data_IF_793917016191
#
_entry.id   IF_793917016191
#
_cell.length_a   1.000
_cell.length_b   1.000
_cell.length_c   1.000
_cell.angle_alpha   90.00
_cell.angle_beta   90.00
_cell.angle_gamma   90.00
#
_symmetry.space_group_name_H-M   'P 1'
#
loop_
_entity.id
_entity.type
_entity.pdbx_description
1 polymer ?
#
# COMPACT_ATOMS: atom_id res chain seq x y z
N UNK A 1 9.18 15.61 -9.61
CA UNK A 1 8.67 15.97 -8.08
C UNK A 1 7.40 15.07 -8.19
N UNK A 2 7.50 14.48 -6.78
CA UNK A 2 6.33 13.65 -6.76
C UNK A 2 5.44 14.16 -6.06
N UNK A 3 4.19 14.11 -6.47
CA UNK A 3 3.04 14.60 -5.54
C UNK A 3 2.38 14.22 -4.40
N UNK A 4 3.24 14.35 -3.55
CA UNK A 4 2.79 13.99 -1.90
C UNK A 4 2.12 15.31 -1.33
N UNK A 5 1.14 14.81 -0.08
CA UNK A 5 0.66 15.69 0.66
C UNK A 5 -0.28 17.01 -0.24
N UNK A 6 -0.25 16.78 -1.25
CA UNK A 6 -1.96 17.66 -1.74
C UNK A 6 -3.35 17.79 -1.44
N UNK A 7 -3.46 18.55 -0.71
CA UNK A 7 -4.71 18.53 -0.27
C UNK A 7 -6.09 18.23 -1.41
N UNK A 8 -7.22 17.66 -0.82
CA UNK A 8 -8.27 16.23 -1.77
C UNK A 8 -7.80 15.68 -3.08
N UNK A 9 -5.89 15.69 -3.54
CA UNK A 9 -5.56 14.74 -4.32
C UNK A 9 -4.57 13.64 -3.09
N UNK A 10 -3.59 13.72 -3.04
CA UNK A 10 -2.85 12.72 -2.41
C UNK A 10 -2.72 12.80 -0.74
N UNK A 11 -3.32 13.84 -0.42
CA UNK A 11 -3.75 13.84 0.98
C UNK A 11 -5.66 14.15 1.05
N UNK A 12 -6.31 13.24 1.47
CA UNK A 12 -7.47 13.14 2.01
C UNK A 12 -7.50 13.29 3.47
N UNK A 13 -8.81 14.10 3.67
CA UNK A 13 -8.93 13.83 5.44
C UNK A 13 -10.66 13.35 5.39
N UNK A 14 -11.22 12.72 5.74
CA UNK A 14 -12.09 12.06 6.46
C UNK A 14 -13.05 13.15 7.52
N UNK A 15 -14.39 12.84 7.03
CA UNK A 15 -14.97 13.72 8.23
C UNK A 15 -15.23 13.59 9.49
N UNK A 16 -14.02 13.15 10.16
CA UNK A 16 -13.44 13.04 11.51
C UNK A 16 -12.36 13.43 11.46
N UNK A 17 -11.52 13.99 10.20
CA UNK A 17 -10.36 14.95 10.29
C UNK A 17 -8.84 13.56 10.25
N UNK A 18 -8.99 12.74 10.53
CA UNK A 18 -8.24 11.96 10.08
C UNK A 18 -7.47 11.92 8.49
N UNK A 19 -6.25 11.69 8.44
CA UNK A 19 -5.87 12.37 7.32
C UNK A 19 -5.56 10.80 6.71
N UNK A 20 -4.99 10.49 5.31
CA UNK A 20 -5.09 9.82 4.69
C UNK A 20 -4.10 10.07 3.52
N UNK A 21 -3.18 9.51 2.96
CA UNK A 21 -2.03 9.80 1.91
C UNK A 21 -2.19 8.77 1.06
N UNK A 22 -2.10 9.45 0.08
CA UNK A 22 -1.39 8.34 -1.37
C UNK A 22 -0.69 8.85 -2.12
N UNK A 23 0.39 7.98 -3.06
CA UNK A 23 1.19 8.33 -3.86
C UNK A 23 0.57 8.47 -5.28
N UNK A 24 0.76 9.76 -5.50
CA UNK A 24 0.05 10.14 -7.09
C UNK A 24 1.34 10.28 -8.10
N UNK A 25 2.06 9.47 -8.12
CA UNK A 25 3.23 9.59 -9.26
C UNK A 25 3.77 7.69 -10.14
N UNK A 26 4.52 8.05 -10.80
CA UNK A 26 5.43 6.90 -11.47
C UNK A 26 5.21 5.38 -10.60
N UNK A 27 4.40 4.30 -10.00
CA UNK A 27 4.77 3.65 -9.18
C UNK A 27 3.95 3.50 -7.56
N UNK A 28 3.13 4.91 -8.01
CA UNK A 28 2.21 4.97 -7.03
C UNK A 28 2.98 4.96 -5.04
N UNK A 29 2.11 4.64 -4.69
CA UNK A 29 2.57 4.44 -3.26
C UNK A 29 3.93 3.78 -2.63
N UNK A 30 4.01 3.01 -3.54
CA UNK A 30 5.44 2.47 -3.12
C UNK A 30 6.40 3.09 -3.39
N UNK A 31 6.39 4.10 -3.64
CA UNK A 31 7.65 5.49 -3.59
C UNK A 31 7.99 5.88 -1.91
N UNK A 32 6.54 6.06 -1.74
CA UNK A 32 6.72 6.63 -0.02
C UNK A 32 6.23 5.45 1.32
N UNK A 33 6.14 4.69 0.98
CA UNK A 33 5.73 3.03 1.71
C UNK A 33 7.58 3.00 2.32
N UNK A 34 6.92 2.16 3.28
CA UNK A 34 8.18 1.75 4.58
C UNK A 34 8.96 0.58 4.02
N UNK A 35 8.35 -0.35 3.10
CA UNK A 35 8.98 -1.38 1.90
C UNK A 35 8.91 -2.63 2.70
N UNK A 36 7.97 -2.84 3.95
CA UNK A 36 7.46 -3.56 4.97
C UNK A 36 7.09 -5.53 4.15
N UNK A 37 7.23 -5.81 4.39
CA UNK A 37 6.74 -7.13 2.95
C UNK A 37 6.38 -8.26 3.96
N UNK A 38 5.30 -8.03 4.19
CA UNK A 38 4.45 -9.03 5.52
C UNK A 38 3.83 -10.26 4.10
N UNK A 39 3.90 -11.61 4.97
CA UNK A 39 3.59 -12.76 4.24
C UNK A 39 2.11 -12.67 3.91
N UNK A 40 1.44 -12.77 2.71
CA UNK A 40 -0.11 -12.75 2.55
C UNK A 40 -0.65 -13.72 3.39
N UNK A 41 -2.06 -13.48 3.95
CA UNK A 41 -2.97 -14.17 4.35
C UNK A 41 -3.42 -15.33 3.20
N UNK A 42 -2.82 -16.39 2.82
CA UNK A 42 -3.69 -16.88 1.93
C UNK A 42 -5.05 -17.68 2.04
N UNK A 43 -4.39 -18.25 3.26
CA UNK A 43 -5.90 -18.91 3.64
C UNK A 43 -6.98 -18.22 3.38
N UNK A 44 -7.25 -17.00 3.58
CA UNK A 44 -8.25 -16.12 3.78
C UNK A 44 -8.39 -16.27 1.89
N UNK A 45 -7.42 -15.83 1.44
CA UNK A 45 -7.45 -15.11 -0.26
C UNK A 45 -7.97 -16.49 -0.91
N UNK A 46 -7.36 -17.99 -0.63
CA UNK A 46 -8.09 -19.33 -1.30
C UNK A 46 -9.58 -19.29 -0.67
N UNK A 47 -10.24 -19.01 0.52
CA UNK A 47 -11.66 -18.96 0.27
C UNK A 47 -12.38 -18.14 -0.72
N UNK A 48 -11.60 -16.92 -1.38
CA UNK A 48 -12.64 -16.27 -2.44
C UNK A 48 -12.42 -16.85 -3.88
N UNK A 49 -11.07 -17.56 -3.88
CA UNK A 49 -10.52 -18.34 -5.41
C UNK A 49 -9.09 -17.79 -5.60
N UNK A 50 -8.63 -17.15 -4.99
CA UNK A 50 -7.68 -16.05 -5.19
C UNK A 50 -6.28 -17.33 -4.11
N UNK A 51 -6.08 -18.02 -4.96
CA UNK A 51 -4.65 -18.60 -4.84
C UNK A 51 -2.99 -17.88 -5.63
N UNK A 52 -2.65 -17.36 -5.04
CA UNK A 52 -1.35 -16.97 -5.33
C UNK A 52 -0.25 -17.06 -4.52
N UNK A 53 -0.05 -18.22 -3.74
CA UNK A 53 1.38 -18.67 -4.01
C UNK A 53 2.64 -18.83 -4.40
N UNK A 54 1.98 -19.35 -5.38
CA UNK A 54 3.37 -19.71 -6.26
C UNK A 54 3.84 -18.46 -7.01
N UNK A 55 2.86 -17.18 -7.13
CA UNK A 55 3.54 -15.88 -7.68
C UNK A 55 4.24 -14.99 -6.52
N UNK A 56 3.67 -15.56 -4.69
CA UNK A 56 4.20 -14.87 -3.88
C UNK A 56 5.55 -15.28 -3.66
N UNK A 57 6.09 -16.82 -4.34
CA UNK A 57 7.06 -17.40 -3.74
C UNK A 57 8.23 -16.66 -5.08
N UNK A 58 7.25 -16.79 -6.24
CA UNK A 58 8.11 -15.78 -7.50
C UNK A 58 8.88 -14.54 -6.98
N UNK A 59 8.09 -14.10 -6.31
CA UNK A 59 7.96 -12.57 -6.25
C UNK A 59 9.27 -12.69 -5.06
N UNK A 60 9.34 -13.28 -4.22
CA UNK A 60 10.25 -13.51 -2.84
C UNK A 60 11.72 -14.08 -3.82
N UNK A 61 11.94 -14.30 -4.77
CA UNK A 61 13.03 -14.72 -5.51
C UNK A 61 13.88 -13.83 -6.68
N UNK A 62 12.18 -13.22 -6.80
CA UNK A 62 13.03 -12.03 -7.56
C UNK A 62 13.25 -10.78 -7.03
N UNK A 63 12.82 -10.10 -5.77
CA UNK A 63 12.89 -9.52 -5.39
C UNK A 63 13.93 -9.01 -3.83
N UNK A 64 14.16 -8.27 -3.52
CA UNK A 64 15.11 -8.57 -2.46
C UNK A 64 14.54 -8.08 -0.97
N UNK A 65 13.96 -9.00 -0.87
CA UNK A 65 12.85 -9.23 0.39
C UNK A 65 14.29 -9.58 1.64
N UNK A 66 14.69 -9.43 2.08
CA UNK A 66 15.10 -9.75 3.35
C UNK A 66 14.89 -8.86 4.54
N UNK A 67 14.84 -9.21 6.42
CA UNK A 67 15.31 -8.22 7.10
C UNK A 67 16.52 -7.74 7.01
N UNK A 68 16.26 -6.29 7.22
CA UNK A 68 17.41 -5.58 7.37
C UNK A 68 18.61 -6.06 7.64
N UNK A 69 19.86 -6.37 7.50
CA UNK A 69 21.12 -6.43 7.99
C UNK A 69 21.68 -5.35 9.80
N UNK A 70 21.97 -5.89 10.15
CA UNK A 70 22.15 -5.09 11.50
C UNK A 70 23.21 -3.84 11.50
N UNK A 71 24.12 -3.83 10.81
CA UNK A 71 24.76 -2.65 10.64
C UNK A 71 23.34 -0.88 9.80
N UNK A 72 22.47 -1.67 9.43
CA UNK A 72 21.53 -0.70 8.87
C UNK A 72 20.15 -0.97 9.34
N UNK A 73 20.08 -1.66 10.60
CA UNK A 73 19.11 -1.65 11.60
C UNK A 73 19.35 0.03 12.43
N UNK A 74 18.99 0.90 12.73
CA UNK A 74 19.48 2.15 13.63
C UNK A 74 19.03 2.16 15.02
N UNK A 75 19.88 3.48 16.35
CA UNK A 75 19.59 2.78 17.44
C UNK A 75 18.24 3.17 17.61
N UNK A 76 17.56 3.87 17.33
CA UNK A 76 15.92 3.89 17.96
C UNK A 76 15.35 2.58 17.73
N UNK A 77 15.12 1.87 16.83
CA UNK A 77 14.52 0.72 16.33
C UNK A 77 15.46 -0.43 17.02
N UNK A 78 16.88 -0.16 17.69
CA UNK A 78 17.37 -1.12 18.22
C UNK A 78 17.15 -1.01 19.80
N UNK A 79 17.03 0.10 20.33
CA UNK A 79 16.81 0.66 21.95
C UNK A 79 15.19 -0.04 21.80
N UNK A 80 13.94 0.49 20.58
CA UNK A 80 12.78 -0.34 21.14
C UNK A 80 12.63 -1.72 21.20
N UNK A 81 13.14 -2.27 20.15
CA UNK A 81 13.52 -3.51 20.17
C UNK A 81 13.90 -4.54 21.17
N UNK A 82 15.04 -4.02 21.98
CA UNK A 82 15.74 -4.29 23.30
C UNK A 82 14.44 -4.30 24.23
N UNK A 83 14.21 -3.54 24.62
CA UNK A 83 12.95 -3.17 25.49
C UNK A 83 11.89 -3.92 25.92
N UNK A 84 11.48 -4.05 24.27
CA UNK A 84 9.66 -4.68 23.89
C UNK A 84 10.26 -6.24 24.36
N UNK A 85 11.63 -6.65 23.79
CA UNK A 85 12.08 -8.31 23.77
C UNK A 85 12.42 -8.21 25.76
N UNK A 86 12.82 -7.46 26.24
CA UNK A 86 12.50 -7.64 28.32
C UNK A 86 11.49 -7.32 28.79
N UNK A 87 10.25 -7.02 28.15
CA UNK A 87 8.70 -7.34 27.98
C UNK A 87 7.91 -8.77 27.25
N UNK A 88 8.68 -9.65 27.20
CA UNK A 88 8.44 -11.19 26.71
C UNK A 88 7.57 -10.83 25.36
N UNK A 89 7.84 -9.37 24.79
CA UNK A 89 7.13 -9.60 23.22
C UNK A 89 8.30 -10.02 22.20
N UNK A 90 6.96 -10.85 21.14
CA UNK A 90 7.81 -11.42 20.11
C UNK A 90 8.32 -10.06 19.08
N UNK A 91 9.51 -9.41 19.44
CA UNK A 91 9.75 -8.07 18.51
C UNK A 91 10.92 -8.77 17.67
N UNK A 92 10.78 -8.74 16.32
CA UNK A 92 11.40 -9.09 15.14
C UNK A 92 11.94 -8.03 14.47
N UNK A 93 12.98 -8.41 13.53
CA UNK A 93 13.25 -7.52 12.27
C UNK A 93 12.35 -8.01 11.14
N UNK A 94 11.70 -7.12 10.65
CA UNK A 94 10.79 -7.17 9.63
C UNK A 94 11.21 -7.07 8.14
N UNK A 95 10.96 -8.25 7.50
CA UNK A 95 11.54 -7.95 5.94
C UNK A 95 10.71 -6.88 5.40
N UNK A 96 11.63 -6.10 4.10
CA UNK A 96 11.81 -5.66 3.76
C UNK A 96 12.55 -5.85 2.35
N UNK A 97 11.82 -5.16 1.38
CA UNK A 97 12.58 -4.97 -0.06
C UNK A 97 13.02 -3.71 -0.36
N UNK A 98 14.36 -4.17 -0.15
CA UNK A 98 15.72 -3.01 0.27
C UNK A 98 16.92 -4.26 -0.32
N UNK A 99 17.67 -3.78 -1.47
CA UNK A 99 18.91 -4.20 -1.65
C UNK A 99 19.82 -3.73 -0.74
N UNK A 100 20.07 -4.07 -0.26
CA UNK A 100 20.83 -4.05 1.02
C UNK A 100 22.59 -3.43 0.68
N UNK A 101 22.82 -3.71 -0.27
CA UNK A 101 24.41 -3.45 -0.71
C UNK A 101 24.01 -2.21 -1.09
N UNK A 102 22.88 -1.71 -2.32
CA UNK A 102 23.26 -0.18 -2.13
C UNK A 102 22.32 0.60 -1.11
N UNK A 103 22.23 0.26 0.37
CA UNK A 103 21.14 1.17 1.37
C UNK A 103 22.50 1.41 2.33
N UNK A 104 22.30 2.27 2.97
CA UNK A 104 23.10 3.07 3.72
C UNK A 104 22.55 3.33 5.26
N UNK A 105 23.23 2.67 6.22
CA UNK A 105 23.46 3.38 7.48
C UNK A 105 22.95 5.01 7.57
N UNK A 106 21.92 5.03 8.79
CA UNK A 106 21.82 6.44 9.27
C UNK A 106 20.98 6.98 8.14
N UNK A 107 20.55 6.41 7.03
CA UNK A 107 19.53 6.78 6.04
C UNK A 107 18.31 6.98 6.41
N UNK A 108 17.58 8.11 5.93
CA UNK A 108 15.60 7.75 6.21
C UNK A 108 15.29 8.75 5.15
N UNK A 109 15.65 8.59 4.08
CA UNK A 109 15.24 9.33 2.93
C UNK A 109 14.26 8.19 1.73
N UNK A 110 14.45 7.42 2.41
CA UNK A 110 13.59 6.13 1.88
C UNK A 110 11.98 6.83 2.14
N UNK A 111 11.74 7.53 3.20
CA UNK A 111 10.61 8.34 3.31
C UNK A 111 9.55 9.20 2.35
N UNK A 112 10.92 9.54 1.17
CA UNK A 112 10.45 10.23 0.08
C UNK A 112 10.32 9.79 -1.27
N UNK A 113 11.04 8.46 -0.86
CA UNK A 113 11.89 7.66 -2.31
C UNK A 113 13.12 7.55 -2.48
N UNK A 114 13.51 6.75 -2.16
CA UNK A 114 15.11 6.39 -2.29
C UNK A 114 16.09 6.80 -3.29
N UNK A 115 16.89 7.76 -2.92
CA UNK A 115 17.42 7.99 -4.14
C UNK A 115 18.95 7.22 -4.14
N UNK A 116 19.08 6.40 -3.77
CA UNK A 116 20.26 5.26 -3.97
C UNK A 116 19.24 3.94 -4.75
N UNK A 117 18.31 3.81 -5.02
CA UNK A 117 17.74 2.77 -5.87
C UNK A 117 17.93 1.72 -5.10
N UNK A 118 18.19 1.75 -3.76
CA UNK A 118 18.16 0.75 -2.15
C UNK A 118 16.84 0.17 -2.70
N UNK A 119 15.73 1.26 -1.73
CA UNK A 119 14.19 0.20 -1.52
C UNK A 119 13.29 -0.14 -2.27
N UNK A 120 13.30 -1.06 -2.81
CA UNK A 120 12.15 -1.63 -4.08
C UNK A 120 11.51 -0.76 -4.64
N UNK A 121 10.60 0.19 -5.93
CA UNK A 121 9.05 0.27 -5.85
C UNK A 121 8.60 -0.21 -7.17
N UNK A 122 7.71 -0.32 -6.97
CA UNK A 122 7.01 -0.59 -8.52
C UNK A 122 7.18 0.02 -9.47
N UNK A 123 7.81 1.37 -9.24
CA UNK A 123 8.73 2.24 -10.53
C UNK A 123 9.40 1.83 -11.06
N UNK A 124 10.23 0.54 -10.65
CA UNK A 124 11.11 -0.22 -11.21
C UNK A 124 10.62 -0.90 -12.34
N UNK A 125 9.61 -1.64 -11.91
CA UNK A 125 8.75 -2.32 -13.08
C UNK A 125 8.47 -2.17 -14.08
N UNK A 126 7.92 -0.95 -13.72
CA UNK A 126 7.43 0.46 -14.66
C UNK A 126 8.49 0.49 -15.97
N UNK A 127 9.57 1.23 -15.16
CA UNK A 127 11.26 1.43 -15.72
C UNK A 127 11.31 0.27 -16.72
N UNK A 128 11.53 -0.54 -16.01
CA UNK A 128 11.90 -2.22 -17.05
C UNK A 128 10.74 -2.61 -17.90
N UNK A 129 9.61 -2.77 -17.61
CA UNK A 129 8.24 -2.15 -19.02
C UNK A 129 8.78 -1.80 -20.11
N UNK A 130 8.55 -0.52 -19.76
CA UNK A 130 9.14 0.41 -20.72
C UNK A 130 10.21 0.42 -21.52
N UNK A 131 11.24 -0.51 -20.79
CA UNK A 131 13.03 -0.81 -21.72
C UNK A 131 11.97 -2.01 -22.48
N UNK A 132 11.22 -2.84 -21.98
CA UNK A 132 10.52 -3.81 -22.96
C UNK A 132 9.79 -3.29 -23.86
N UNK A 133 9.22 -1.88 -24.40
CA UNK A 133 8.38 -1.57 -25.23
C UNK A 133 7.01 -1.15 -24.92
N UNK A 134 7.04 -0.99 -23.38
CA UNK A 134 5.50 -0.86 -23.08
C UNK A 134 5.57 1.01 -22.91
N UNK A 135 4.22 1.65 -23.52
CA UNK A 135 4.47 2.64 -23.38
C UNK A 135 4.04 3.71 -22.36
N UNK A 136 4.48 4.19 -21.75
CA UNK A 136 3.91 5.03 -20.74
C UNK A 136 3.76 6.30 -20.59
N UNK A 137 2.57 6.67 -20.62
CA UNK A 137 1.95 8.13 -20.59
C UNK A 137 1.64 8.87 -19.38
N UNK A 138 2.81 9.43 -18.77
CA UNK A 138 2.45 9.96 -17.71
C UNK A 138 1.87 11.72 -17.62
N UNK A 139 0.80 11.72 -16.68
CA UNK A 139 -0.42 13.02 -16.34
C UNK A 139 -1.22 12.88 -17.06
N UNK A 140 -1.79 11.47 -17.35
CA UNK A 140 -2.88 11.34 -17.96
C UNK A 140 -3.71 10.63 -16.76
N UNK A 141 -4.74 11.69 -16.46
CA UNK A 141 -5.80 11.14 -15.25
C UNK A 141 -7.07 10.12 -16.00
N UNK A 142 -7.13 8.88 -15.96
CA UNK A 142 -8.36 8.11 -16.41
C UNK A 142 -9.81 9.05 -15.81
N UNK A 143 -10.70 9.52 -16.35
CA UNK A 143 -11.95 9.50 -15.87
C UNK A 143 -12.88 8.53 -16.13
N UNK A 144 -13.12 6.94 -17.06
CA UNK A 144 -13.99 6.19 -17.28
C UNK A 144 -13.41 5.45 -18.33
N UNK A 145 -13.72 4.69 -17.67
CA UNK A 145 -13.59 3.23 -19.01
C UNK A 145 -14.64 3.50 -20.17
N UNK A 146 -14.01 3.19 -21.43
CA UNK A 146 -14.82 2.88 -22.60
C UNK A 146 -16.24 1.94 -22.57
N UNK A 147 -16.97 1.67 -22.74
CA UNK A 147 -17.84 0.43 -22.48
C UNK A 147 -18.83 0.30 -23.97
N UNK A 148 -18.65 -0.53 -24.82
CA UNK A 148 -19.95 -0.66 -25.77
C UNK A 148 -20.45 -2.40 -25.49
N UNK A 149 -21.96 -2.19 -25.35
CA UNK A 149 -22.76 -3.08 -24.92
C UNK A 149 -22.21 -3.63 -23.83
N UNK A 150 -21.32 -4.83 -23.79
CA UNK A 150 -21.11 -5.93 -22.57
C UNK A 150 -19.49 -5.47 -22.66
N UNK A 151 -18.69 -4.84 -23.76
CA UNK A 151 -17.34 -4.97 -23.80
C UNK A 151 -16.59 -3.90 -23.40
N UNK A 152 -15.83 -3.95 -22.47
CA UNK A 152 -14.55 -2.36 -22.42
C UNK A 152 -14.01 -2.39 -23.86
N UNK A 153 -13.57 -1.12 -24.22
CA UNK A 153 -13.08 -1.01 -25.69
C UNK A 153 -12.14 0.24 -25.50
N UNK A 154 -11.67 0.43 -24.51
CA UNK A 154 -10.64 1.58 -24.46
C UNK A 154 -10.80 2.40 -22.78
N UNK A 155 -9.95 3.56 -22.53
CA UNK A 155 -10.37 4.69 -21.43
C UNK A 155 -10.72 5.81 -22.18
N UNK A 156 -10.89 6.74 -21.70
CA UNK A 156 -11.55 8.55 -21.45
C UNK A 156 -10.43 8.88 -20.47
N UNK A 157 -9.84 9.87 -20.74
CA UNK A 157 -8.48 10.45 -20.38
C UNK A 157 -8.15 11.91 -20.13
N UNK A 158 -8.29 12.76 -19.48
CA UNK A 158 -7.55 14.19 -19.21
C UNK A 158 -6.10 14.12 -19.14
N UNK A 159 -5.71 15.22 -19.95
CA UNK A 159 -3.93 15.09 -20.54
C UNK A 159 -3.78 16.84 -20.57
N UNK A 160 -3.27 17.32 -19.67
CA UNK A 160 -2.80 18.86 -20.14
C UNK A 160 -4.41 19.43 -20.27
N UNK A 161 -4.61 19.23 -19.51
CA UNK A 161 -6.31 20.26 -20.28
C UNK A 161 -7.87 19.82 -21.16
N UNK A 162 -7.05 19.01 -21.94
CA UNK A 162 -8.07 18.23 -23.39
C UNK A 162 -8.35 17.06 -22.44
N UNK A 163 -9.12 16.51 -23.33
CA UNK A 163 -9.68 15.10 -22.97
C UNK A 163 -9.22 14.06 -23.77
N UNK A 164 -8.59 13.09 -23.88
CA UNK A 164 -8.01 12.30 -25.13
C UNK A 164 -8.86 10.46 -24.77
N UNK A 165 -8.73 9.91 -25.69
CA UNK A 165 -9.06 8.14 -25.80
C UNK A 165 -7.91 7.15 -26.47
N UNK A 166 -8.13 6.32 -25.26
CA UNK A 166 -6.76 4.95 -26.11
C UNK A 166 -7.78 3.88 -26.01
N UNK A 167 -7.81 3.34 -27.41
CA UNK A 167 -8.23 2.21 -27.22
C UNK A 167 -7.79 0.89 -27.08
N UNK A 168 -8.49 -0.40 -26.53
CA UNK A 168 -7.35 -1.54 -25.92
C UNK A 168 -8.34 -2.42 -26.24
N UNK A 169 -7.70 -3.74 -26.41
CA UNK A 169 -8.28 -5.35 -26.23
C UNK A 169 -8.90 -5.53 -24.82
N UNK A 170 -7.84 -5.10 -23.65
CA UNK A 170 -7.77 -5.65 -22.43
C UNK A 170 -7.56 -4.27 -21.78
N UNK A 171 -8.70 -3.98 -20.77
CA UNK A 171 -8.29 -2.65 -20.06
C UNK A 171 -8.00 -3.50 -18.32
N UNK A 172 -6.85 -3.21 -17.56
CA UNK A 172 -6.76 -3.17 -16.32
C UNK A 172 -6.70 -2.19 -15.22
N UNK A 173 -7.63 -1.74 -14.45
CA UNK A 173 -7.68 -0.81 -13.53
C UNK A 173 -7.10 -1.16 -11.87
N UNK A 174 -6.08 -0.15 -12.02
CA UNK A 174 -4.89 -0.44 -11.27
C UNK A 174 -4.71 1.09 -10.46
N UNK A 175 -5.82 1.80 -10.19
CA UNK A 175 -5.74 3.23 -9.80
C UNK A 175 -5.80 3.32 -8.13
N UNK A 176 -5.57 2.32 -7.40
CA UNK A 176 -5.44 1.86 -5.72
C UNK A 176 -6.89 1.68 -5.31
N UNK A 177 -7.04 1.52 -4.09
CA UNK A 177 -8.63 1.35 -3.36
C UNK A 177 -9.04 2.94 -3.55
N UNK A 178 -8.91 3.92 -4.18
CA UNK A 178 -9.43 5.33 -3.73
C UNK A 178 -9.96 5.68 -5.56
N UNK A 179 -8.73 5.46 -6.48
CA UNK A 179 -8.94 5.93 -7.67
C UNK A 179 -9.62 5.02 -8.74
N UNK A 180 -9.33 3.96 -8.41
CA UNK A 180 -10.35 2.78 -8.99
C UNK A 180 -11.97 2.55 -8.58
N UNK A 181 -12.53 2.79 -8.05
CA UNK A 181 -13.47 2.69 -7.44
C UNK A 181 -14.41 3.94 -8.22
N UNK A 182 -13.63 5.20 -7.97
CA UNK A 182 -14.32 6.76 -9.19
C UNK A 182 -14.36 6.46 -10.72
N UNK A 183 -13.27 5.74 -10.90
CA UNK A 183 -13.17 5.24 -12.13
C UNK A 183 -14.57 4.40 -12.99
N UNK A 184 -14.54 2.53 -11.94
CA UNK A 184 -15.66 2.23 -12.02
C UNK A 184 -17.12 2.80 -11.51
N UNK A 185 -17.53 3.78 -11.20
CA UNK A 185 -18.83 4.08 -10.93
C UNK A 185 -18.63 5.14 -11.81
N UNK A 186 -17.70 5.80 -12.71
CA UNK A 186 -17.76 7.19 -13.91
C UNK A 186 -17.90 5.61 -15.07
N UNK A 187 -18.18 4.70 -14.91
CA UNK A 187 -17.96 3.31 -16.34
C UNK A 187 -19.33 2.77 -16.22
N UNK A 188 -20.09 2.55 -15.03
CA UNK A 188 -21.06 2.12 -14.94
C UNK A 188 -21.43 1.07 -13.55
N UNK A 189 -20.33 0.92 -12.84
CA UNK A 189 -20.25 -0.04 -11.99
C UNK A 189 -20.48 0.77 -10.14
N UNK A 190 -21.66 1.14 -10.46
CA UNK A 190 -22.28 2.39 -9.21
C UNK A 190 -21.90 1.55 -7.85
N UNK A 191 -22.18 0.08 -7.47
CA UNK A 191 -21.42 -0.35 -6.69
C UNK A 191 -20.55 -0.38 -5.60
N UNK A 192 -19.31 0.37 -6.91
CA UNK A 192 -17.94 0.60 -6.20
C UNK A 192 -17.54 1.80 -5.07
N UNK A 193 -16.89 1.45 -4.18
CA UNK A 193 -16.35 2.41 -3.20
C UNK A 193 -17.13 2.14 -2.13
N UNK A 194 -18.19 1.43 -1.79
CA UNK A 194 -18.51 1.41 -0.03
C UNK A 194 -17.92 -0.23 0.47
N UNK A 195 -18.27 0.39 2.24
CA UNK A 195 -17.59 -0.62 3.22
C UNK A 195 -16.00 -0.83 2.87
N UNK A 196 -15.37 0.24 2.67
CA UNK A 196 -13.86 -0.50 2.60
C UNK A 196 -13.26 -0.77 4.24
N UNK A 197 -11.88 -0.90 4.12
CA UNK A 197 -11.07 -0.75 5.16
C UNK A 197 -10.23 0.41 4.90
N UNK A 198 -9.10 0.79 6.03
CA UNK A 198 -8.16 1.79 5.93
C UNK A 198 -6.96 2.05 6.22
N UNK A 199 -7.17 1.01 7.46
CA UNK A 199 -5.93 0.32 8.72
C UNK A 199 -5.21 1.90 9.51
N UNK A 200 -6.45 2.28 9.92
CA UNK A 200 -6.24 3.15 11.14
C UNK A 200 -4.74 2.87 12.27
N UNK A 201 -4.20 4.06 12.23
CA UNK A 201 -3.02 3.87 13.13
C UNK A 201 -3.15 5.19 14.09
N UNK A 202 -2.21 5.16 14.98
CA UNK A 202 -1.51 5.97 15.97
C UNK A 202 -0.01 5.84 15.81
N UNK A 203 1.19 7.31 16.41
CA UNK A 203 2.07 6.91 16.51
C UNK A 203 2.20 7.48 17.98
N UNK A 204 3.23 6.17 18.86
CA UNK A 204 3.37 6.96 20.26
C UNK A 204 4.70 7.32 20.64
N UNK A 205 4.95 8.42 20.92
CA UNK A 205 6.39 8.87 20.87
C UNK A 205 6.46 9.20 22.18
N UNK A 206 7.63 9.29 22.42
CA UNK A 206 8.67 9.37 23.86
C UNK A 206 9.74 9.71 23.95
N UNK A 207 10.24 10.92 24.56
CA UNK A 207 12.12 11.18 24.66
C UNK A 207 12.72 10.70 25.42
N UNK A 208 14.00 10.84 25.20
CA UNK A 208 15.03 9.89 25.94
C UNK A 208 16.42 11.21 25.83
N UNK A 209 17.09 11.34 26.80
CA UNK A 209 18.26 12.24 26.95
C UNK A 209 19.78 11.87 25.73
N UNK A 210 19.50 10.81 25.71
CA UNK A 210 20.57 9.94 25.16
C UNK A 210 20.89 9.08 23.98
N UNK A 211 19.87 9.50 22.84
CA UNK A 211 19.73 8.93 21.54
C UNK A 211 20.15 10.00 20.24
N UNK A 212 20.56 9.76 19.65
CA UNK A 212 21.08 10.36 18.40
C UNK A 212 20.19 9.75 17.22
N UNK A 213 19.23 9.81 17.36
CA UNK A 213 17.88 9.44 16.30
C UNK A 213 17.43 9.98 15.58
N UNK A 214 16.51 10.03 14.68
CA UNK A 214 16.03 10.72 13.65
C UNK A 214 15.95 10.90 12.12
N UNK A 215 17.23 9.68 11.64
CA UNK A 215 17.61 9.34 10.52
C UNK A 215 18.23 8.03 10.67
N UNK A 216 16.99 6.99 10.40
CA UNK A 216 16.80 5.37 10.49
C UNK A 216 15.92 5.65 9.45
N UNK A 217 15.93 4.09 9.05
CA UNK A 217 15.16 3.13 8.58
C UNK A 217 13.23 2.93 8.85
N UNK A 218 12.92 3.22 8.49
CA UNK A 218 11.51 3.34 9.19
C UNK A 218 10.74 1.38 9.10
N UNK A 219 10.18 1.54 10.10
CA UNK A 219 9.94 0.25 10.48
C UNK A 219 10.68 -1.46 10.21
N UNK A 220 11.93 -1.22 11.06
CA UNK A 220 12.95 -1.91 11.23
C UNK A 220 12.96 -3.32 11.59
N UNK A 221 11.87 -3.31 12.58
CA UNK A 221 11.11 -4.45 13.45
C UNK A 221 9.95 -4.09 13.94
N UNK A 222 9.19 -4.80 14.93
CA UNK A 222 8.00 -5.01 14.97
C UNK A 222 7.48 -6.10 15.58
N UNK A 223 6.34 -6.18 15.97
CA UNK A 223 5.85 -7.49 16.66
C UNK A 223 3.63 -7.73 15.83
N UNK A 224 3.56 -8.83 15.31
CA UNK A 224 2.41 -8.80 15.02
C UNK A 224 1.33 -9.32 16.26
N UNK A 225 0.41 -8.65 16.72
CA UNK A 225 0.09 -8.79 17.92
C UNK A 225 -1.32 -9.87 16.95
N UNK A 226 -1.46 -11.17 16.52
CA UNK A 226 -2.43 -11.74 15.49
C UNK A 226 -4.39 -11.88 16.09
N UNK A 227 -3.95 -11.98 17.74
CA UNK A 227 -5.06 -12.39 17.93
C UNK A 227 -5.58 -11.03 18.77
N UNK A 228 -4.77 -9.82 19.03
CA UNK A 228 -5.78 -8.75 19.18
C UNK A 228 -5.90 -7.94 17.88
N UNK A 229 -5.30 -8.31 16.75
CA UNK A 229 -5.75 -7.75 15.32
C UNK A 229 -5.06 -6.29 15.42
N UNK A 230 -3.70 -6.27 15.89
CA UNK A 230 -3.10 -5.03 15.63
C UNK A 230 -1.53 -5.14 15.39
N UNK A 231 -0.82 -4.69 14.50
CA UNK A 231 0.68 -4.35 14.72
C UNK A 231 1.14 -3.32 15.53
N UNK A 232 2.32 -3.67 15.88
CA UNK A 232 3.50 -2.38 16.55
C UNK A 232 4.88 -2.69 15.73
N UNK A 233 5.20 -1.18 15.56
CA UNK A 233 6.23 -2.02 14.56
C UNK A 233 7.30 -0.19 15.34
N UNK A 234 8.62 -0.33 14.97
CA UNK A 234 9.33 0.96 15.17
C UNK A 234 9.10 1.85 14.39
N UNK A 235 8.79 3.73 14.26
CA UNK A 235 8.97 3.84 13.48
C UNK A 235 9.31 5.42 13.22
N UNK A 236 10.52 5.74 12.28
CA UNK A 236 11.28 6.86 12.32
C UNK A 236 10.61 7.69 11.34
N UNK A 237 9.88 8.37 11.74
CA UNK A 237 9.19 9.37 10.67
C UNK A 237 10.21 10.93 10.38
N UNK A 238 9.80 11.56 9.32
CA UNK A 238 10.44 12.61 8.89
C UNK A 238 10.62 13.85 9.92
N UNK A 239 11.17 14.61 10.28
CA UNK A 239 11.29 15.98 10.84
C UNK A 239 9.89 16.58 10.59
N UNK A 240 9.41 16.68 9.60
CA UNK A 240 8.34 17.76 9.14
C UNK A 240 7.18 17.08 9.46
N UNK A 241 7.16 15.87 9.41
CA UNK A 241 5.98 14.90 9.68
C UNK A 241 6.19 14.98 10.93
N UNK A 242 6.90 14.74 11.80
CA UNK A 242 7.01 14.59 13.37
C UNK A 242 6.44 16.13 14.22
N UNK A 243 7.18 17.26 13.45
CA UNK A 243 6.80 18.60 14.12
C UNK A 243 5.52 18.79 13.79
N UNK A 244 4.34 18.21 12.39
CA UNK A 244 2.89 18.13 12.73
C UNK A 244 2.57 17.30 13.64
N UNK A 245 2.60 16.18 13.96
CA UNK A 245 2.57 14.89 14.65
C UNK A 245 2.92 15.61 16.28
N UNK A 246 3.59 16.27 16.64
CA UNK A 246 3.40 16.94 17.65
C UNK A 246 2.88 18.23 17.91
N UNK A 247 3.08 18.93 16.66
CA UNK A 247 2.06 20.17 17.29
C UNK A 247 0.54 20.08 16.76
N UNK A 248 0.09 19.00 16.72
CA UNK A 248 -1.50 18.52 16.67
C UNK A 248 -2.04 17.99 18.41
N UNK A 249 -1.28 17.95 18.85
CA UNK A 249 -1.82 17.46 20.07
C UNK A 249 -0.92 18.18 21.44
N UNK A 250 -0.87 19.26 20.64
CA UNK A 250 -0.14 20.71 21.45
C UNK A 250 1.13 20.60 22.37
N UNK A 251 2.28 19.79 22.07
CA UNK A 251 3.07 19.37 22.47
C UNK A 251 4.29 20.00 22.09
N UNK A 252 3.87 21.31 22.16
CA UNK A 252 5.12 22.76 21.41
C UNK A 252 6.35 22.75 21.62
N UNK A 253 6.82 22.20 23.10
CA UNK A 253 8.09 22.00 24.09
C UNK A 253 8.46 20.87 23.35
N UNK A 254 8.28 20.46 22.85
CA UNK A 254 8.78 18.96 22.12
C UNK A 254 9.75 18.97 20.96
N UNK A 255 8.76 20.23 19.67
CA UNK A 255 8.98 20.29 18.71
C UNK A 255 10.84 20.26 18.30
N UNK A 256 11.79 20.22 19.44
CA UNK A 256 12.98 20.28 18.80
C UNK A 256 13.53 19.06 19.48
N UNK A 257 12.76 18.03 19.63
CA UNK A 257 13.48 16.75 20.30
C UNK A 257 13.64 15.61 19.70
N UNK A 258 12.82 16.02 18.26
CA UNK A 258 13.07 14.71 16.92
C UNK A 258 14.08 13.71 17.04
N UNK A 259 15.36 14.25 17.16
CA UNK A 259 16.30 13.22 17.63
C UNK A 259 16.34 12.61 18.72
N UNK A 260 16.06 12.88 19.80
CA UNK A 260 16.06 12.29 21.01
C UNK A 260 14.41 11.41 20.96
N UNK A 261 13.69 11.33 20.26
CA UNK A 261 12.51 10.73 20.41
C UNK A 261 12.10 9.25 19.78
N UNK A 262 12.10 8.17 20.95
CA UNK A 262 11.50 6.93 20.34
C UNK A 262 10.00 7.31 19.92
N UNK A 263 9.82 5.89 18.85
CA UNK A 263 8.56 6.10 17.97
C UNK A 263 8.15 4.56 17.85
N UNK A 264 6.85 4.60 18.42
CA UNK A 264 6.25 3.29 17.80
C UNK A 264 4.98 3.39 17.22
N UNK A 265 5.16 3.07 16.08
CA UNK A 265 3.38 3.10 15.67
C UNK A 265 2.82 1.85 15.98
N UNK A 266 1.49 1.85 16.14
CA UNK A 266 0.44 0.89 16.48
C UNK A 266 -0.45 0.84 14.92
N UNK A 267 -0.85 -0.27 14.12
CA UNK A 267 -1.79 -0.08 13.22
C UNK A 267 -2.57 -1.59 13.47
N UNK A 268 -4.20 -0.68 13.28
CA UNK A 268 -4.96 -1.99 13.75
C UNK A 268 -5.82 -1.80 12.36
N UNK A 269 -6.10 -3.70 12.56
CA UNK A 269 -6.90 -4.17 11.21
C UNK A 269 -8.69 -3.38 11.80
N UNK A 270 -8.61 -2.50 10.87
CA UNK A 270 -10.26 -1.96 10.83
C UNK A 270 -11.35 -2.63 10.41
N UNK A 271 -12.77 -2.80 10.84
CA UNK A 271 -13.61 -3.11 10.50
C UNK A 271 -14.43 -2.53 9.02
N UNK A 272 -14.93 -3.46 8.11
CA UNK A 272 -15.32 -2.97 6.86
C UNK A 272 -16.48 -1.53 7.31
N UNK A 273 -16.42 -0.48 6.22
CA UNK A 273 -17.43 0.32 6.48
C UNK A 273 -17.14 2.12 5.96
N UNK A 274 -18.08 2.91 6.04
CA UNK A 274 -18.14 3.77 5.33
C UNK A 274 -18.33 3.87 3.75
N UNK A 275 -18.09 5.10 3.03
CA UNK A 275 -18.24 5.11 1.90
C UNK A 275 -16.98 6.50 1.05
N UNK A 276 -16.96 5.94 -0.39
CA UNK A 276 -16.61 7.21 -0.95
C UNK A 276 -17.88 8.25 -1.79
N UNK A 277 -17.68 9.34 -1.90
CA UNK A 277 -18.43 10.40 -2.63
C UNK A 277 -18.09 10.71 -3.85
N UNK A 278 -18.99 10.79 -4.42
CA UNK A 278 -18.44 10.83 -6.11
C UNK A 278 -17.15 11.80 -6.42
N UNK A 279 -17.40 13.04 -5.56
CA UNK A 279 -15.73 13.87 -5.97
C UNK A 279 -14.43 12.92 -5.24
N UNK A 280 -14.81 11.44 -4.58
CA UNK A 280 -13.55 10.91 -4.15
C UNK A 280 -13.07 11.33 -2.76
N UNK A 281 -14.13 11.79 -1.73
CA UNK A 281 -13.82 12.34 -0.40
C UNK A 281 -14.55 10.99 0.28
N UNK A 282 -13.62 10.89 1.51
CA UNK A 282 -14.00 9.72 2.34
C UNK A 282 -14.80 10.04 3.59
N UNK A 283 -15.99 9.04 3.62
CA UNK A 283 -16.97 9.30 4.54
C UNK A 283 -16.86 7.77 5.57
N UNK A 284 -16.35 7.60 6.63
CA UNK A 284 -15.71 6.33 7.27
C UNK A 284 -15.35 6.52 8.83
N UNK A 285 -16.14 5.92 9.72
CA UNK A 285 -16.01 6.36 11.04
C UNK A 285 -15.21 4.94 11.92
N UNK A 286 -14.65 5.46 12.64
CA UNK A 286 -13.50 4.31 13.43
C UNK A 286 -14.59 3.72 14.24
N UNK A 287 -14.91 2.50 14.12
CA UNK A 287 -15.39 1.27 14.71
C UNK A 287 -15.06 1.64 16.18
N UNK A 288 -15.93 1.26 17.35
CA UNK A 288 -15.67 1.67 18.73
C UNK A 288 -14.44 0.30 18.86
N UNK A 289 -14.49 -1.10 18.48
CA UNK A 289 -13.73 -1.83 18.59
C UNK A 289 -12.54 -1.74 18.00
N UNK A 290 -12.14 -0.80 16.93
CA UNK A 290 -10.90 -0.66 16.21
C UNK A 290 -10.64 0.21 17.33
N UNK A 291 -11.33 1.51 17.88
CA UNK A 291 -10.68 2.14 18.64
C UNK A 291 -9.67 1.74 19.89
N UNK A 292 -10.64 0.77 20.38
CA UNK A 292 -10.33 -0.20 21.45
C UNK A 292 -8.92 -0.52 21.52
N UNK A 293 -8.25 -1.40 19.89
CA UNK A 293 -7.30 -1.83 19.89
C UNK A 293 -6.18 -1.03 19.66
N UNK A 294 -6.66 -0.26 19.35
CA UNK A 294 -5.55 1.12 19.08
C UNK A 294 -5.28 1.82 20.63
N UNK A 295 -6.21 2.08 21.57
CA UNK A 295 -5.81 2.26 22.69
C UNK A 295 -5.17 1.12 23.53
N UNK A 296 -5.60 0.00 23.09
CA UNK A 296 -4.44 -1.64 23.86
C UNK A 296 -3.32 -1.24 23.22
N UNK A 297 -3.16 -0.91 22.13
CA UNK A 297 -1.56 -1.12 21.89
C UNK A 297 -1.04 -0.05 22.23
N UNK A 298 -1.84 1.35 22.44
CA UNK A 298 -0.66 2.57 23.26
C UNK A 298 -0.67 1.96 24.70
N UNK A 299 -1.30 1.38 25.13
CA UNK A 299 -0.99 0.73 26.53
C UNK A 299 0.48 0.29 26.68
N UNK A 300 0.25 -0.99 25.83
CA UNK A 300 1.46 -1.53 25.68
C UNK A 300 3.05 -1.07 24.68
N UNK A 301 3.03 -0.13 23.93
CA UNK A 301 3.91 1.07 23.61
C UNK A 301 4.15 1.81 24.29
N UNK A 302 3.55 2.54 25.10
CA UNK A 302 4.01 3.00 26.17
C UNK A 302 4.93 2.63 27.20
N UNK A 303 4.08 1.37 27.94
CA UNK A 303 4.97 0.58 28.59
C UNK A 303 6.58 0.13 28.23
N UNK A 304 6.74 -0.04 26.54
CA UNK A 304 7.68 -0.13 26.11
C UNK A 304 8.80 0.84 25.96
N UNK A 305 8.17 2.05 25.72
CA UNK A 305 9.16 3.29 25.93
C UNK A 305 9.36 3.50 26.96
N UNK A 306 8.29 3.23 28.38
CA UNK A 306 8.85 3.85 29.58
C UNK A 306 9.83 2.79 30.04
N UNK A 307 9.85 1.56 29.45
CA UNK A 307 11.30 0.72 30.29
C UNK A 307 12.60 1.30 28.92
N UNK A 308 11.72 1.30 27.91
CA UNK A 308 13.01 1.85 26.64
C UNK A 308 14.20 3.59 27.75
N UNK A 309 13.49 3.58 28.50
CA UNK A 309 13.80 5.04 29.78
C UNK A 309 13.13 6.42 28.44
N UNK A 310 11.88 6.07 28.11
CA UNK A 310 11.49 7.79 27.56
C UNK A 310 10.41 8.14 28.54
N UNK A 311 10.41 9.36 28.84
CA UNK A 311 9.44 10.18 29.48
C UNK A 311 8.66 11.59 28.70
N UNK A 312 7.75 11.71 28.95
CA UNK A 312 6.73 12.71 28.28
C UNK A 312 6.08 11.81 27.00
N UNK A 313 5.61 11.01 27.37
CA UNK A 313 5.00 10.04 26.54
C UNK A 313 3.87 10.29 26.07
N UNK A 314 3.75 10.67 24.75
CA UNK A 314 1.92 11.13 24.07
C UNK A 314 2.11 9.65 22.80
N UNK A 315 0.72 10.21 22.18
CA UNK A 315 -0.10 9.62 21.00
C UNK A 315 -0.27 10.58 20.21
N UNK A 316 -0.20 10.47 18.63
CA UNK A 316 -1.04 11.34 17.69
C UNK A 316 -2.63 11.55 17.60
N UNK A 317 -2.97 12.00 16.92
CA UNK A 317 -4.31 11.85 16.51
C UNK A 317 -4.41 10.52 15.24
N UNK A 318 -5.60 10.17 15.30
CA UNK A 318 -5.96 8.96 14.23
C UNK A 318 -5.23 9.56 12.80
N UNK A 319 -4.78 8.25 11.99
CA UNK A 319 -4.42 8.63 10.70
C UNK A 319 -4.79 7.23 9.93
N UNK A 320 -4.81 7.15 8.56
CA UNK A 320 -4.82 6.28 8.06
C UNK A 320 -4.55 5.65 6.70
N UNK A 321 -4.00 4.44 5.99
CA UNK A 321 -2.99 4.08 5.12
C UNK A 321 -3.20 3.42 4.38
N UNK A 322 -3.98 2.58 4.44
CA UNK A 322 -4.05 1.18 3.45
C UNK A 322 -5.42 1.36 2.69
N UNK A 323 -6.25 2.17 1.78
CA UNK A 323 -7.91 2.55 1.54
C UNK A 323 -7.87 0.43 0.50
N UNK A 324 -8.87 -0.18 1.26
CA UNK A 324 -8.85 -1.17 0.00
C UNK A 324 -10.49 -1.78 0.48
N UNK A 325 -10.62 -2.95 -0.36
CA UNK A 325 -12.04 -2.90 -0.29
C UNK A 325 -13.43 -2.41 -1.24
N UNK A 326 -12.90 -1.42 -1.57
CA UNK A 326 -13.97 -0.86 -2.40
C UNK A 326 -14.50 -1.53 -4.12
N UNK A 327 -13.65 -2.72 -4.45
CA UNK A 327 -14.26 -2.89 -5.81
C UNK A 327 -13.50 -4.45 -5.17
N UNK A 328 -14.64 -5.05 -3.99
CA UNK A 328 -14.35 -6.23 -3.75
C UNK A 328 -14.30 -7.76 -4.66
N UNK A 329 -13.30 -8.35 -4.35
CA UNK A 329 -13.57 -10.03 -4.90
C UNK A 329 -14.86 -10.91 -4.34
N UNK A 330 -15.49 -11.47 -5.35
CA UNK A 330 -17.09 -11.86 -4.65
C UNK A 330 -17.82 -10.75 -5.22
N UNK A 331 -17.88 -9.80 -5.16
CA UNK A 331 -18.93 -8.55 -5.07
C UNK A 331 -18.86 -8.19 -6.44
N UNK A 332 -17.93 -7.46 -6.97
CA UNK A 332 -17.92 -6.15 -8.16
C UNK A 332 -16.64 -6.88 -9.00
N UNK A 333 -15.70 -8.15 -8.53
CA UNK A 333 -14.89 -8.98 -9.65
C UNK A 333 -14.89 -10.06 -9.14
N UNK A 334 -15.01 -10.81 -10.08
CA UNK A 334 -15.01 -12.34 -10.06
C UNK A 334 -13.23 -12.77 -9.08
N UNK A 335 -12.95 -14.44 -8.82
CA UNK A 335 -11.56 -14.47 -8.44
C UNK A 335 -10.50 -14.88 -10.03
N UNK A 336 -10.73 -14.39 -11.06
CA UNK A 336 -10.02 -14.07 -12.05
C UNK A 336 -9.76 -12.43 -12.16
N UNK A 337 -10.37 -11.29 -10.96
CA UNK A 337 -10.32 -10.12 -10.84
C UNK A 337 -11.32 -9.79 -12.30
N UNK A 338 -11.81 -10.27 -13.16
CA UNK A 338 -12.48 -9.74 -14.23
C UNK A 338 -14.22 -8.98 -13.46
N UNK A 339 -14.34 -7.96 -14.13
CA UNK A 339 -15.57 -7.02 -13.68
C UNK A 339 -16.91 -7.89 -14.34
N UNK A 340 -17.94 -7.23 -14.45
CA UNK A 340 -19.35 -7.53 -14.88
C UNK A 340 -19.04 -7.36 -16.71
N UNK A 341 -18.27 -6.70 -16.84
CA UNK A 341 -18.08 -6.48 -18.04
C UNK A 341 -16.57 -6.91 -18.89
N UNK A 342 -16.75 -7.38 -20.30
CA UNK A 342 -16.11 -8.21 -20.91
C UNK A 342 -14.54 -7.45 -20.72
N UNK A 343 -13.97 -8.25 -20.53
CA UNK A 343 -12.13 -7.61 -20.87
C UNK A 343 -11.67 -6.41 -19.80
N UNK A 344 -12.96 -5.79 -18.77
CA UNK A 344 -12.04 -5.21 -17.69
C UNK A 344 -11.90 -5.77 -16.80
N UNK A 345 -10.64 -5.40 -16.36
CA UNK A 345 -10.06 -6.24 -14.58
C UNK A 345 -9.70 -5.18 -13.82
N UNK A 346 -9.56 -5.33 -12.39
CA UNK A 346 -9.18 -4.39 -11.81
C UNK A 346 -8.22 -5.08 -10.77
N UNK A 347 -6.67 -4.55 -10.55
CA UNK A 347 -5.92 -5.45 -9.78
C UNK A 347 -4.99 -4.01 -9.03
N UNK A 348 -5.56 -4.27 -7.80
CA UNK A 348 -4.88 -3.42 -7.36
C UNK A 348 -5.53 -3.40 -5.33
N UNK A 349 -4.97 -2.48 -4.75
CA UNK A 349 -5.76 -2.92 -3.32
C UNK A 349 -7.30 -2.59 -2.88
N UNK A 350 -7.74 -2.13 -3.77
CA UNK A 350 -9.42 -2.29 -3.87
C UNK A 350 -10.51 -3.51 -3.88
N UNK A 351 -9.41 -4.99 -4.91
CA UNK A 351 -9.89 -6.04 -4.68
C UNK A 351 -10.07 -6.96 -3.17
N UNK A 352 -9.16 -6.39 -2.61
CA UNK A 352 -9.47 -6.86 -1.29
C UNK A 352 -10.59 -7.42 -0.59
N UNK A 353 -11.21 -8.91 -0.01
CA UNK A 353 -12.16 -8.64 -0.25
C UNK A 353 -12.49 -8.84 1.58
N UNK A 354 -11.58 -8.40 2.16
CA UNK A 354 -11.67 -8.62 3.65
C UNK A 354 -10.37 -7.74 4.44
N UNK A 355 -11.18 -6.90 5.71
CA UNK A 355 -9.63 -6.63 6.24
C UNK A 355 -9.06 -7.28 6.62
N UNK A 356 -7.64 -7.46 6.48
CA UNK A 356 -6.21 -8.03 6.96
C UNK A 356 -5.02 -7.23 8.34
N UNK A 357 -5.29 -6.36 7.98
CA UNK A 357 -4.27 -5.23 8.78
C UNK A 357 -3.08 -5.49 8.78
N UNK A 358 -2.94 -5.99 7.66
CA UNK A 358 -0.99 -6.19 7.11
C UNK A 358 -0.53 -4.92 5.57
N UNK A 359 0.64 -4.64 5.44
CA UNK A 359 0.50 -4.20 4.41
C UNK A 359 0.50 -4.73 3.21
N UNK A 360 -0.05 -3.98 2.34
CA UNK A 360 -0.20 -5.03 1.49
C UNK A 360 0.65 -5.33 0.03
N UNK A 361 1.81 -4.71 0.08
CA UNK A 361 2.03 -5.14 -1.17
C UNK A 361 2.72 -6.26 -1.63
N UNK A 362 3.48 -7.52 -0.88
CA UNK A 362 3.63 -8.10 -1.28
C UNK A 362 2.41 -9.25 -1.94
N UNK A 363 1.34 -9.29 -1.29
CA UNK A 363 -0.31 -9.47 -1.56
C UNK A 363 -0.50 -8.61 -3.06
N UNK A 364 -0.08 -7.54 -3.50
CA UNK A 364 -0.90 -7.26 -4.60
C UNK A 364 0.21 -7.31 -5.92
N UNK A 365 2.00 -7.69 -5.52
CA UNK A 365 2.62 -8.02 -6.36
C UNK A 365 2.19 -9.77 -6.81
N UNK A 366 1.91 -10.20 -6.19
CA UNK A 366 1.35 -11.68 -6.14
C UNK A 366 0.16 -11.45 -7.34
N UNK A 367 -1.39 -11.16 -6.46
CA UNK A 367 -2.45 -10.50 -7.45
C UNK A 367 -1.85 -10.12 -9.14
N UNK A 368 -0.96 -9.24 -9.31
CA UNK A 368 -0.53 -8.92 -10.42
C UNK A 368 0.04 -9.98 -11.29
N UNK A 369 1.09 -10.74 -10.84
CA UNK A 369 1.69 -12.07 -11.38
C UNK A 369 0.54 -12.65 -11.75
N UNK A 370 -0.21 -13.22 -10.59
CA UNK A 370 -1.15 -14.03 -10.96
C UNK A 370 -2.44 -13.69 -12.36
N UNK A 371 -2.53 -12.27 -12.14
CA UNK A 371 -3.22 -12.07 -13.37
C UNK A 371 -2.98 -11.68 -14.70
N UNK A 372 -1.41 -11.09 -14.79
CA UNK A 372 -0.78 -11.63 -16.11
C UNK A 372 -0.37 -12.60 -16.78
N UNK A 373 -0.14 -13.63 -15.82
CA UNK A 373 -0.55 -15.03 -16.16
C UNK A 373 -1.55 -15.87 -17.26
N UNK A 374 -2.90 -15.57 -16.41
CA UNK A 374 -4.50 -15.43 -16.37
C UNK A 374 -4.72 -15.03 -17.71
N UNK A 375 -4.34 -13.86 -18.28
CA UNK A 375 -4.77 -12.89 -19.41
C UNK A 375 -3.53 -13.67 -20.80
N UNK A 376 -2.21 -13.87 -20.36
CA UNK A 376 -1.24 -14.01 -21.41
C UNK A 376 -1.49 -15.68 -21.92
N UNK A 377 -2.03 -16.71 -20.90
CA UNK A 377 -2.65 -17.75 -21.51
C UNK A 377 -3.62 -17.99 -22.50
N UNK A 378 -4.62 -16.85 -22.11
CA UNK A 378 -5.57 -16.58 -23.82
C UNK A 378 -5.14 -16.68 -24.63
N UNK A 379 -3.42 -15.97 -25.00
CA UNK A 379 -3.05 -15.61 -26.03
C UNK A 379 -2.72 -16.97 -26.71
N UNK A 380 -2.29 -17.41 -25.90
CA UNK A 380 -1.13 -19.14 -26.42
C UNK A 380 -2.40 -19.89 -27.08
N UNK A 381 -3.91 -19.83 -26.60
CA UNK A 381 -4.87 -20.41 -27.46
C UNK A 381 -4.88 -20.36 -29.01
N UNK A 382 -5.10 -18.90 -28.89
CA UNK A 382 -5.51 -18.12 -30.39
C UNK A 382 -4.54 -18.56 -31.30
N UNK A 383 -3.18 -18.66 -30.91
CA UNK A 383 -2.35 -18.44 -32.01
C UNK A 383 -2.47 -19.87 -32.44
N UNK A 384 -2.29 -20.99 -31.73
CA UNK A 384 -2.60 -22.70 -32.34
C UNK A 384 -4.32 -23.07 -32.85
N UNK A 385 -5.04 -21.97 -33.01
CA UNK A 385 -5.52 -21.68 -34.23
C UNK A 385 -6.13 -21.32 -35.60
N UNK A 386 -4.87 -20.64 -36.09
CA UNK A 386 -4.31 -20.91 -37.64
C UNK A 386 -3.73 -21.97 -38.28
N UNK A 387 -4.53 -22.80 -38.10
CA UNK A 387 -4.77 -23.94 -39.48
C UNK A 387 -4.09 -23.38 -40.62
N UNK A 388 -3.41 -23.42 -41.22
CA UNK A 388 -2.90 -22.56 -42.88
C UNK A 388 -4.21 -23.38 -43.41
N UNK A 389 -5.17 -22.36 -44.29
CA UNK A 389 -5.99 -22.67 -45.24
C UNK A 389 -5.17 -23.56 -46.94
N UNK A 390 -5.39 -24.34 -47.32
CA UNK A 390 -5.23 -24.89 -48.14
C UNK A 390 -5.34 -24.47 -49.26
N UNK A 391 -4.27 -24.19 -49.58
CA UNK A 391 -4.02 -23.52 -51.69
C UNK A 391 -4.81 -24.25 -52.09
N UNK A 392 -6.02 -24.18 -53.01
CA UNK A 392 -6.56 -24.38 -53.74
C UNK A 392 -5.86 -24.36 -55.72
N UNK A 393 -5.11 -25.07 -55.84
CA UNK A 393 -3.98 -25.61 -57.47
C UNK A 393 -5.29 -25.53 -58.54
N UNK A 394 -5.03 -24.08 -58.81
CA UNK A 394 -5.85 -23.97 -60.33
C UNK A 394 -4.89 -24.29 -61.34
N UNK A 395 -5.29 -24.86 -62.10
CA UNK A 395 -4.29 -25.60 -63.20
C UNK A 395 -4.81 -24.45 -64.72
N UNK A 396 -3.58 -24.36 -64.88
CA UNK A 396 -3.38 -23.50 -66.44
C UNK A 396 -1.78 -24.12 -66.55
#
# INVERSE_FOLDING_TARGET
LAAAAIPGKSLLITNRMLAMFRGITTGGSSLFFYATAFDPPLDMLRQYGLDIAAEVDEAKRELPIAPLADDLVGPMAKRIMAAARELDYDWQKLPKFVYQDKCRAGCWRCNYGCPFGAKWSARMWVEDAVEHGATLRPRSKVERVLIEGTTATGVEYKRRGRTERAYAEQVIVSAGGIGSPLILRASGIKGAGYRFFFDPLIAVMGTVDDLSGGREFPMAAGVLMKDEGYLMTDMTIPTLLYLGFTAEVFRLHKLASHRRTLQIMIKAKDSLGGRLTDGGGLRKRLARDDEAKLLDGYRRARTILERAGARDIFKTWYVATHPGATVKVGELVDSNLKTEFDRLYVCDCSVIPEAWGLPPTLTLVGLGKRLAKHLTAGDVRSESSHEPAAASAVSL
#
